data_IF_356866860814
#
_entry.id   IF_356866860814
#
_cell.length_a   1.000
_cell.length_b   1.000
_cell.length_c   1.000
_cell.angle_alpha   90.00
_cell.angle_beta   90.00
_cell.angle_gamma   90.00
#
_symmetry.space_group_name_H-M   'P 1'
#
loop_
_entity.id
_entity.type
_entity.pdbx_description
1 polymer ?
#
# COMPACT_ATOMS: atom_id res chain seq x y z
N UNK A 1 33.84 -26.43 37.52
CA UNK A 1 33.81 -25.04 38.07
C UNK A 1 32.71 -24.38 36.97
N UNK A 2 31.57 -24.74 37.11
CA UNK A 2 29.94 -24.03 36.57
C UNK A 2 30.11 -22.52 37.26
N UNK A 3 29.88 -21.97 36.16
CA UNK A 3 29.35 -20.56 36.44
C UNK A 3 27.93 -20.12 36.06
N UNK A 4 27.50 -20.08 37.10
CA UNK A 4 25.70 -19.87 37.02
C UNK A 4 24.97 -18.49 37.02
N UNK A 5 25.48 -18.00 35.68
CA UNK A 5 24.90 -16.66 35.12
C UNK A 5 23.02 -16.25 35.47
N UNK A 6 22.84 -16.05 36.82
CA UNK A 6 21.51 -15.81 36.96
C UNK A 6 20.96 -14.52 36.64
N UNK A 7 20.38 -14.24 35.32
CA UNK A 7 19.97 -12.82 34.95
C UNK A 7 18.85 -12.53 35.07
N UNK A 8 17.96 -12.03 36.07
CA UNK A 8 16.85 -11.32 36.64
C UNK A 8 16.39 -10.74 35.38
N UNK A 9 15.30 -11.33 35.27
CA UNK A 9 14.41 -10.11 34.27
C UNK A 9 13.20 -9.80 34.90
N UNK A 10 13.65 -8.24 34.69
CA UNK A 10 12.91 -7.19 35.19
C UNK A 10 11.68 -6.94 34.65
N UNK A 11 10.60 -7.42 35.03
CA UNK A 11 9.73 -6.60 34.26
C UNK A 11 9.20 -5.58 34.48
N UNK A 12 9.05 -4.98 33.05
CA UNK A 12 9.15 -3.15 33.37
C UNK A 12 6.99 -3.32 32.66
N UNK A 13 6.26 -3.22 33.81
CA UNK A 13 4.89 -2.90 33.49
C UNK A 13 4.73 -2.03 32.33
N UNK A 14 4.05 -1.94 31.03
CA UNK A 14 3.76 -1.36 30.22
C UNK A 14 2.60 0.00 31.03
N UNK A 15 3.15 1.15 30.60
CA UNK A 15 2.66 2.18 30.82
C UNK A 15 1.22 2.76 30.33
N UNK A 16 0.29 2.73 31.46
CA UNK A 16 -1.10 3.17 30.59
C UNK A 16 -1.12 4.45 30.09
N UNK A 17 -1.61 4.30 28.82
CA UNK A 17 -1.66 5.84 28.11
C UNK A 17 -3.07 5.97 27.98
N UNK A 18 -3.50 7.50 28.58
CA UNK A 18 -4.86 7.71 29.15
C UNK A 18 -5.45 8.73 28.24
N UNK A 19 -5.15 8.45 26.80
CA UNK A 19 -5.31 9.52 25.54
C UNK A 19 -6.94 8.58 24.85
N UNK A 20 -7.28 7.72 25.25
CA UNK A 20 -8.83 7.04 24.62
C UNK A 20 -10.10 7.16 25.18
N UNK A 21 -9.90 7.20 26.61
CA UNK A 21 -10.57 6.68 27.73
C UNK A 21 -11.79 7.84 27.74
N UNK A 22 -11.79 8.76 27.37
CA UNK A 22 -12.77 10.35 27.87
C UNK A 22 -13.60 10.81 26.53
N UNK A 23 -13.69 9.64 25.29
CA UNK A 23 -14.32 10.40 24.45
C UNK A 23 -15.95 9.40 24.00
N UNK A 24 -16.13 8.33 25.37
CA UNK A 24 -17.43 7.41 24.82
C UNK A 24 -18.51 7.69 26.19
N UNK A 25 -18.22 8.77 27.44
CA UNK A 25 -19.04 8.64 28.48
C UNK A 25 -19.65 10.54 28.90
N UNK A 26 -20.18 10.97 27.42
CA UNK A 26 -21.47 12.08 27.88
C UNK A 26 -22.23 11.51 26.84
N UNK A 27 -23.61 11.33 27.11
CA UNK A 27 -24.96 11.42 26.83
C UNK A 27 -25.93 10.44 28.03
N UNK A 28 -26.44 11.26 28.80
CA UNK A 28 -27.41 10.80 29.60
C UNK A 28 -27.36 12.25 30.62
N UNK A 29 -28.06 13.16 30.54
CA UNK A 29 -29.11 13.40 31.69
C UNK A 29 -29.60 14.57 31.54
N UNK A 30 -30.90 13.66 31.81
CA UNK A 30 -32.30 14.33 32.41
C UNK A 30 -32.69 16.12 32.44
N UNK A 31 -33.51 16.75 31.36
CA UNK A 31 -34.14 17.55 31.75
C UNK A 31 -35.94 17.26 31.77
N UNK A 32 -36.15 16.93 33.17
CA UNK A 32 -37.69 17.03 33.62
C UNK A 32 -37.92 18.77 33.39
N UNK A 33 -38.84 18.72 32.41
CA UNK A 33 -39.65 19.88 32.51
C UNK A 33 -40.65 19.75 33.05
N UNK A 34 -41.17 19.99 34.27
CA UNK A 34 -42.32 20.20 34.85
C UNK A 34 -42.95 21.21 34.98
N UNK A 35 -44.02 21.30 33.67
CA UNK A 35 -45.07 22.42 33.16
C UNK A 35 -46.06 22.10 34.02
N UNK A 36 -46.17 23.31 35.24
CA UNK A 36 -47.57 23.75 35.48
C UNK A 36 -48.92 24.18 34.86
N UNK A 37 -49.98 23.55 34.92
CA UNK A 37 -51.46 23.92 34.72
C UNK A 37 -51.93 25.35 35.00
N UNK A 38 -52.42 26.01 34.18
CA UNK A 38 -52.44 27.28 34.70
C UNK A 38 -54.06 26.95 33.92
N UNK A 39 -55.16 26.89 34.20
CA UNK A 39 -56.70 27.57 33.72
C UNK A 39 -56.85 28.41 33.67
N UNK A 40 -56.91 29.08 32.56
CA UNK A 40 -57.90 30.16 32.68
C UNK A 40 -59.32 30.32 32.46
N UNK A 41 -60.27 31.11 33.08
CA UNK A 41 -61.69 31.04 33.19
C UNK A 41 -62.70 31.56 32.00
N UNK A 42 -63.42 31.00 32.32
CA UNK A 42 -64.53 31.11 31.23
C UNK A 42 -65.21 32.34 31.13
N UNK A 43 -64.95 32.76 29.42
CA UNK A 43 -65.48 34.19 28.52
C UNK A 43 -66.86 34.03 28.17
N UNK A 44 -67.92 35.00 28.17
CA UNK A 44 -69.35 34.52 27.73
C UNK A 44 -69.30 34.19 26.38
N UNK A 45 -70.44 33.54 26.48
CA UNK A 45 -70.86 33.05 24.79
C UNK A 45 -71.39 34.30 23.98
N UNK A 46 -70.81 34.20 22.73
CA UNK A 46 -71.32 35.45 21.52
C UNK A 46 -71.77 35.13 20.44
N UNK A 47 -72.96 35.64 20.21
CA UNK A 47 -73.87 34.98 19.22
C UNK A 47 -73.16 34.82 17.59
N UNK A 48 -73.45 33.41 17.32
CA UNK A 48 -72.82 33.34 16.15
C UNK A 48 -72.88 33.94 14.47
N UNK A 49 -71.75 34.92 14.29
CA UNK A 49 -71.99 35.41 12.81
C UNK A 49 -71.51 34.58 11.88
N UNK A 50 -72.29 34.59 10.96
CA UNK A 50 -72.22 33.62 9.83
C UNK A 50 -70.99 33.84 9.14
N UNK A 51 -70.03 32.88 9.23
CA UNK A 51 -68.53 32.77 8.31
C UNK A 51 -68.65 32.74 6.69
N UNK A 52 -67.50 34.00 6.74
CA UNK A 52 -67.48 34.05 5.23
C UNK A 52 -67.16 32.17 4.45
N UNK A 53 -67.62 32.41 3.32
CA UNK A 53 -67.76 31.36 2.62
C UNK A 53 -65.96 31.11 1.90
N UNK A 54 -64.72 30.36 3.04
CA UNK A 54 -63.80 30.16 2.30
C UNK A 54 -63.45 29.55 0.88
N UNK A 55 -63.74 30.19 0.32
CA UNK A 55 -62.90 29.99 -1.53
C UNK A 55 -61.54 29.27 -1.23
N UNK A 56 -61.47 28.15 -0.98
CA UNK A 56 -60.55 27.10 -0.94
C UNK A 56 -59.54 27.18 -1.98
N UNK A 57 -58.49 28.51 -1.92
CA UNK A 57 -57.36 28.93 -2.77
C UNK A 57 -56.60 27.69 -3.00
N UNK A 58 -56.12 27.13 -4.04
CA UNK A 58 -56.04 26.02 -4.64
C UNK A 58 -54.51 25.84 -3.80
N UNK A 59 -54.11 24.66 -3.00
CA UNK A 59 -52.90 24.58 -2.36
C UNK A 59 -51.91 24.58 -3.70
N UNK A 60 -51.24 25.54 -3.55
CA UNK A 60 -49.78 25.25 -4.42
C UNK A 60 -48.84 24.16 -3.54
N UNK A 61 -48.76 22.68 -3.76
CA UNK A 61 -47.89 22.35 -3.43
C UNK A 61 -47.10 22.65 -3.96
N UNK A 62 -45.47 23.46 -3.09
CA UNK A 62 -44.55 23.78 -3.18
C UNK A 62 -43.42 22.54 -2.93
N UNK A 63 -43.07 21.60 -3.45
CA UNK A 63 -42.23 20.77 -3.78
C UNK A 63 -40.62 21.53 -2.83
N UNK A 64 -40.51 20.92 -1.61
CA UNK A 64 -39.53 21.47 -0.82
C UNK A 64 -38.05 21.76 -1.74
N UNK A 65 -37.41 20.59 -2.09
CA UNK A 65 -36.25 20.61 -3.53
C UNK A 65 -36.77 21.48 -4.11
N UNK A 66 -37.61 22.19 -4.61
CA UNK A 66 -37.23 22.54 -5.91
C UNK A 66 -36.73 23.92 -5.35
N UNK A 67 -37.38 24.26 -4.43
CA UNK A 67 -36.76 25.42 -3.56
C UNK A 67 -35.08 25.67 -3.55
N UNK A 68 -35.17 23.81 -2.96
CA UNK A 68 -33.18 23.92 -2.80
C UNK A 68 -32.53 24.74 -4.46
N UNK A 69 -32.89 23.87 -5.66
CA UNK A 69 -32.16 23.98 -6.27
C UNK A 69 -31.83 25.82 -6.88
N UNK A 70 -33.01 26.39 -6.54
CA UNK A 70 -32.89 27.88 -6.70
C UNK A 70 -32.34 28.54 -5.79
N UNK A 71 -31.89 28.32 -4.86
CA UNK A 71 -30.85 28.23 -3.85
C UNK A 71 -29.03 28.20 -4.32
N UNK A 72 -29.14 27.03 -4.75
CA UNK A 72 -27.77 26.29 -5.12
C UNK A 72 -27.47 27.42 -6.50
N UNK A 73 -25.83 28.34 -5.83
CA UNK A 73 -25.82 29.39 -6.83
C UNK A 73 -24.39 27.88 -8.12
N UNK A 74 -24.60 28.35 -9.44
CA UNK A 74 -23.80 27.52 -10.14
C UNK A 74 -22.18 27.10 -9.69
N UNK A 75 -21.90 28.25 -8.90
CA UNK A 75 -20.63 27.85 -8.51
C UNK A 75 -20.44 26.44 -7.05
N UNK A 76 -21.46 26.87 -6.40
CA UNK A 76 -21.90 25.62 -5.21
C UNK A 76 -21.91 23.96 -5.86
N UNK A 77 -22.82 23.74 -7.24
CA UNK A 77 -23.15 22.83 -8.13
C UNK A 77 -21.65 22.30 -8.34
N UNK A 78 -21.04 23.65 -9.53
CA UNK A 78 -19.40 23.27 -9.74
C UNK A 78 -18.74 22.35 -8.33
N UNK A 79 -18.34 23.48 -7.34
CA UNK A 79 -18.05 22.72 -6.05
C UNK A 79 -18.36 21.23 -5.62
N UNK A 80 -19.41 20.93 -5.84
CA UNK A 80 -19.84 19.85 -5.55
C UNK A 80 -19.63 18.71 -6.59
N UNK A 81 -19.84 19.00 -7.79
CA UNK A 81 -19.11 17.98 -9.10
C UNK A 81 -17.50 17.64 -8.66
N UNK A 82 -17.27 19.03 -8.38
CA UNK A 82 -15.60 18.54 -8.56
C UNK A 82 -14.72 18.11 -7.17
N UNK A 83 -15.92 17.92 -5.81
CA UNK A 83 -15.53 17.36 -5.07
C UNK A 83 -16.16 15.71 -4.80
N UNK A 84 -17.13 15.60 -5.93
CA UNK A 84 -17.88 13.88 -5.90
C UNK A 84 -16.15 13.24 -7.25
N UNK A 85 -16.47 14.18 -7.99
CA UNK A 85 -14.97 13.61 -9.11
C UNK A 85 -13.70 13.11 -8.18
N UNK A 86 -13.41 14.41 -7.14
CA UNK A 86 -11.98 13.81 -6.36
C UNK A 86 -12.31 12.68 -5.70
N UNK A 87 -13.79 12.70 -4.92
CA UNK A 87 -13.61 11.72 -3.70
C UNK A 87 -13.92 10.48 -4.79
N UNK A 88 -14.58 10.22 -5.85
CA UNK A 88 -14.52 8.89 -6.84
C UNK A 88 -13.11 8.82 -7.24
N UNK A 89 -12.21 9.42 -7.71
CA UNK A 89 -11.19 9.48 -7.60
C UNK A 89 -10.26 8.13 -6.80
N UNK A 90 -9.88 9.36 -5.62
CA UNK A 90 -9.58 8.76 -4.49
C UNK A 90 -10.25 7.60 -3.90
N UNK A 91 -11.54 7.04 -4.13
CA UNK A 91 -11.99 6.26 -3.72
C UNK A 91 -11.51 5.24 -4.55
N UNK A 92 -11.24 5.59 -6.08
CA UNK A 92 -10.81 4.05 -7.38
C UNK A 92 -9.16 3.88 -7.20
N UNK A 93 -8.03 4.94 -6.19
CA UNK A 93 -7.43 4.64 -5.79
C UNK A 93 -7.55 3.84 -4.92
N UNK A 94 -8.10 4.08 -3.60
CA UNK A 94 -7.86 3.03 -2.12
C UNK A 94 -8.83 1.69 -2.86
N UNK A 95 -9.04 1.43 -3.66
CA UNK A 95 -9.88 0.11 -3.96
C UNK A 95 -8.53 -0.62 -5.30
N UNK A 96 -7.94 0.07 -5.88
CA UNK A 96 -6.53 -0.52 -7.04
C UNK A 96 -5.93 -0.87 -5.81
N UNK A 97 -5.19 0.14 -4.47
CA UNK A 97 -4.21 -0.29 -3.94
C UNK A 97 -4.57 -1.78 -3.01
N UNK A 98 -5.70 -2.04 -3.06
CA UNK A 98 -6.14 -3.32 -2.24
C UNK A 98 -6.78 -4.18 -3.49
N UNK A 99 -6.39 -4.16 -4.42
CA UNK A 99 -6.36 -5.81 -5.47
C UNK A 99 -4.96 -6.00 -5.34
N UNK A 100 -5.12 -6.98 -5.60
CA UNK A 100 -2.74 -7.80 -5.39
C UNK A 100 -2.81 -7.93 -6.95
N UNK A 101 -1.53 -7.70 -7.63
CA UNK A 101 -1.05 -8.39 -8.55
C UNK A 101 -1.19 -9.89 -8.88
N UNK A 102 -1.43 -9.95 -10.13
CA UNK A 102 -1.34 -11.54 -10.64
C UNK A 102 0.18 -11.94 -10.64
N UNK A 103 -0.14 -12.68 -9.41
CA UNK A 103 1.47 -13.49 -9.42
C UNK A 103 1.66 -14.85 -10.10
N UNK A 104 0.43 -15.43 -10.94
CA UNK A 104 0.40 -16.91 -11.54
C UNK A 104 1.22 -17.11 -12.35
N UNK A 105 1.19 -15.67 -13.17
CA UNK A 105 1.99 -15.81 -14.50
C UNK A 105 3.61 -15.69 -14.32
N UNK A 106 4.34 -15.53 -13.21
CA UNK A 106 5.02 -15.41 -12.92
C UNK A 106 6.09 -16.56 -12.42
N UNK A 107 7.25 -17.03 -13.58
CA UNK A 107 7.83 -18.20 -13.81
C UNK A 107 8.70 -18.36 -12.65
N UNK A 108 8.40 -19.93 -12.23
CA UNK A 108 8.85 -20.29 -11.11
C UNK A 108 8.30 -20.33 -9.90
N UNK A 109 7.64 -19.37 -9.44
CA UNK A 109 6.80 -18.53 -8.20
C UNK A 109 5.55 -19.68 -7.74
N UNK A 110 4.89 -20.63 -8.73
CA UNK A 110 3.94 -21.58 -8.01
C UNK A 110 4.67 -22.69 -8.46
N UNK A 111 5.84 -23.33 -8.73
CA UNK A 111 6.72 -24.02 -9.05
C UNK A 111 7.51 -25.26 -8.03
N UNK A 112 7.05 -26.08 -8.33
CA UNK A 112 7.34 -27.11 -7.29
C UNK A 112 9.25 -27.61 -7.14
N UNK A 113 10.05 -27.07 -8.53
CA UNK A 113 11.10 -27.03 -8.61
C UNK A 113 12.30 -26.80 -7.45
N UNK A 114 13.46 -27.65 -7.53
CA UNK A 114 14.60 -27.49 -6.42
C UNK A 114 15.30 -26.00 -6.69
N UNK A 115 15.25 -25.36 -5.64
CA UNK A 115 15.91 -24.21 -6.09
C UNK A 115 17.71 -24.64 -6.20
N UNK A 116 18.26 -23.79 -6.69
CA UNK A 116 19.70 -23.72 -6.47
C UNK A 116 20.33 -22.49 -5.86
N UNK A 117 21.50 -22.98 -5.52
CA UNK A 117 22.26 -22.31 -4.79
C UNK A 117 23.19 -21.76 -5.78
N UNK A 118 21.69 -20.23 -5.84
CA UNK A 118 22.59 -19.41 -6.52
C UNK A 118 23.69 -18.70 -6.23
N UNK A 119 23.97 -18.42 -4.73
CA UNK A 119 25.51 -17.74 -4.23
C UNK A 119 26.51 -18.40 -4.97
N UNK A 120 26.29 -19.63 -4.69
CA UNK A 120 27.43 -20.53 -4.92
C UNK A 120 28.00 -20.75 -6.14
N UNK A 121 26.73 -20.54 -6.87
CA UNK A 121 27.39 -20.19 -8.89
C UNK A 121 27.76 -18.76 -8.82
N UNK A 122 27.74 -17.82 -8.24
CA UNK A 122 28.06 -16.80 -8.27
C UNK A 122 29.58 -16.54 -8.01
N UNK A 123 29.88 -17.29 -6.91
CA UNK A 123 31.29 -17.19 -6.17
C UNK A 123 32.24 -18.53 -6.81
N UNK A 124 31.91 -19.52 -7.72
CA UNK A 124 32.14 -20.10 -8.69
C UNK A 124 32.83 -20.09 -9.69
N UNK A 125 31.96 -19.00 -10.22
CA UNK A 125 32.03 -18.60 -11.60
C UNK A 125 33.41 -17.54 -12.55
N UNK A 126 34.11 -17.14 -11.41
CA UNK A 126 35.26 -16.72 -11.94
C UNK A 126 35.49 -15.90 -12.66
N UNK A 127 34.29 -15.07 -12.63
CA UNK A 127 34.76 -13.83 -13.78
C UNK A 127 34.27 -14.43 -15.12
N UNK A 128 33.02 -15.19 -15.19
CA UNK A 128 32.65 -15.55 -16.46
C UNK A 128 31.21 -15.18 -16.35
N UNK A 129 30.69 -14.92 -18.01
CA UNK A 129 29.36 -14.30 -17.46
C UNK A 129 28.32 -15.36 -16.99
N UNK A 130 27.15 -15.39 -16.09
CA UNK A 130 26.43 -15.85 -15.88
C UNK A 130 25.15 -15.66 -16.17
N UNK A 131 23.92 -16.36 -16.34
CA UNK A 131 22.88 -16.25 -16.91
C UNK A 131 22.03 -17.09 -16.17
N UNK A 132 21.15 -16.30 -15.69
CA UNK A 132 19.59 -16.99 -14.41
C UNK A 132 18.17 -16.98 -15.11
N UNK A 133 17.70 -17.69 -15.31
CA UNK A 133 16.17 -17.24 -15.78
C UNK A 133 15.51 -17.12 -14.66
N UNK A 134 14.10 -16.22 -15.08
CA UNK A 134 13.51 -16.17 -14.11
C UNK A 134 13.00 -16.68 -13.07
N UNK A 135 12.70 -18.25 -13.62
CA UNK A 135 12.05 -19.36 -12.48
C UNK A 135 13.21 -19.71 -11.78
N UNK A 136 14.61 -19.56 -11.80
CA UNK A 136 15.65 -20.05 -10.90
C UNK A 136 15.35 -19.08 -10.14
N UNK A 137 15.68 -17.11 -10.27
CA UNK A 137 15.60 -17.21 -9.11
C UNK A 137 14.68 -17.05 -8.17
N UNK A 138 13.19 -17.20 -8.59
CA UNK A 138 12.17 -17.47 -8.23
C UNK A 138 12.00 -18.21 -7.38
N UNK A 139 12.58 -19.88 -7.79
CA UNK A 139 12.70 -20.85 -6.54
C UNK A 139 13.46 -20.70 -5.69
N UNK A 140 14.92 -20.12 -5.76
CA UNK A 140 16.08 -19.20 -4.77
C UNK A 140 15.12 -18.52 -3.85
N UNK A 141 14.16 -17.79 -4.71
CA UNK A 141 13.72 -16.52 -3.34
C UNK A 141 12.66 -17.12 -2.39
N UNK A 142 12.01 -18.01 -2.99
CA UNK A 142 11.04 -18.72 -2.09
C UNK A 142 11.33 -19.57 -0.82
N UNK A 143 12.71 -20.56 -1.70
CA UNK A 143 13.63 -21.26 -0.40
C UNK A 143 14.39 -20.60 0.60
N UNK A 144 14.87 -19.45 0.25
CA UNK A 144 15.70 -18.92 1.07
C UNK A 144 15.38 -17.39 1.23
N UNK A 145 13.89 -17.29 1.24
CA UNK A 145 13.35 -16.00 1.84
C UNK A 145 12.43 -15.93 2.82
N UNK A 146 12.92 -15.65 4.08
CA UNK A 146 12.02 -15.80 4.92
C UNK A 146 11.88 -14.25 5.60
N UNK A 147 10.80 -13.37 4.83
CA UNK A 147 10.42 -11.73 5.08
C UNK A 147 9.94 -11.58 6.92
N UNK A 148 10.78 -11.33 7.69
CA UNK A 148 10.45 -11.35 8.86
C UNK A 148 9.83 -9.69 9.07
N UNK A 149 8.53 -9.80 9.49
CA UNK A 149 7.97 -8.19 9.52
C UNK A 149 8.50 -7.61 10.91
N UNK A 150 8.95 -6.76 10.88
CA UNK A 150 8.95 -6.28 12.59
C UNK A 150 8.53 -5.14 12.54
N UNK A 151 8.07 -4.39 13.75
CA UNK A 151 7.43 -3.63 14.55
C UNK A 151 5.52 -3.54 14.42
N UNK A 152 5.24 -2.38 14.41
CA UNK A 152 3.76 -2.27 14.18
C UNK A 152 3.27 -2.99 12.96
N UNK A 153 3.99 -2.64 12.18
CA UNK A 153 3.29 -3.90 10.78
C UNK A 153 3.56 -5.14 11.07
N UNK A 154 4.62 -5.39 11.48
CA UNK A 154 4.37 -7.18 11.83
C UNK A 154 2.58 -7.88 12.98
N UNK A 155 1.55 -6.51 13.47
CA UNK A 155 0.99 -7.10 14.00
C UNK A 155 -0.77 -7.06 12.65
N UNK A 156 -0.28 -6.41 11.61
CA UNK A 156 -0.89 -6.31 10.73
C UNK A 156 -1.07 -6.85 9.67
N UNK A 157 0.05 -7.08 9.45
CA UNK A 157 0.23 -7.86 8.09
C UNK A 157 1.52 -8.62 8.08
N UNK A 158 1.31 -9.93 7.49
CA UNK A 158 2.58 -10.86 7.11
C UNK A 158 2.95 -10.86 5.79
N UNK A 159 3.77 -10.98 5.88
CA UNK A 159 4.33 -11.54 4.03
C UNK A 159 4.63 -12.95 4.16
N UNK A 160 3.87 -13.48 2.77
CA UNK A 160 3.73 -14.84 2.59
C UNK A 160 4.77 -14.93 1.41
N UNK A 161 4.81 -14.43 0.86
CA UNK A 161 6.67 -14.68 -0.53
C UNK A 161 6.25 -13.54 -1.03
N UNK A 162 7.83 -13.28 -1.79
CA UNK A 162 8.53 -12.96 -2.75
C UNK A 162 8.40 -13.75 -3.71
N UNK A 163 8.49 -12.54 -5.02
CA UNK A 163 8.52 -12.81 -6.74
C UNK A 163 8.95 -11.59 -7.36
N UNK A 164 10.28 -12.38 -7.73
CA UNK A 164 10.96 -11.57 -9.07
C UNK A 164 10.28 -11.68 -10.22
N UNK A 165 9.46 -10.45 -11.16
CA UNK A 165 9.38 -10.38 -12.65
C UNK A 165 10.10 -9.63 -13.25
N UNK A 166 11.16 -9.71 -14.36
CA UNK A 166 11.91 -9.60 -15.15
C UNK A 166 11.31 -8.45 -15.92
N UNK A 167 11.79 -7.52 -16.57
CA UNK A 167 11.47 -6.57 -17.52
C UNK A 167 12.78 -6.32 -18.27
N UNK A 168 12.40 -5.84 -19.55
CA UNK A 168 13.83 -5.17 -20.08
C UNK A 168 14.34 -3.88 -19.50
N UNK A 169 15.50 -3.94 -19.04
CA UNK A 169 16.98 -2.89 -18.10
C UNK A 169 16.00 -2.80 -16.60
N UNK A 170 15.03 -3.69 -16.03
CA UNK A 170 14.49 -3.63 -14.55
C UNK A 170 14.15 -5.09 -14.05
N UNK A 171 14.16 -4.95 -13.26
CA UNK A 171 13.33 -6.19 -12.01
C UNK A 171 12.32 -5.54 -11.44
N UNK A 172 11.37 -5.91 -11.23
CA UNK A 172 10.03 -5.58 -10.97
C UNK A 172 10.38 -6.97 -8.88
N UNK A 173 10.42 -6.57 -8.09
CA UNK A 173 10.22 -7.43 -6.84
C UNK A 173 8.78 -7.27 -5.75
N UNK A 174 8.24 -8.28 -6.40
CA UNK A 174 6.76 -7.89 -5.66
C UNK A 174 6.94 -8.97 -4.20
N UNK A 175 6.46 -8.34 -2.88
CA UNK A 175 6.21 -8.74 -1.81
C UNK A 175 4.35 -8.75 -1.20
N UNK A 176 4.54 -10.28 -1.58
CA UNK A 176 2.84 -10.95 -0.71
C UNK A 176 2.70 -10.26 0.04
N UNK A 177 1.70 -9.93 0.90
CA UNK A 177 1.62 -9.94 2.14
C UNK A 177 -0.15 -10.11 2.35
N UNK A 178 -0.09 -10.86 3.34
CA UNK A 178 -1.97 -11.03 3.92
C UNK A 178 -1.83 -9.56 5.05
N UNK A 179 -2.94 -8.82 5.01
CA UNK A 179 -3.21 -7.86 5.96
C UNK A 179 -4.57 -8.05 6.86
N UNK A 180 -3.87 -8.46 8.06
CA UNK A 180 -5.24 -8.61 9.03
C UNK A 180 -5.41 -10.25 9.06
N UNK A 181 -6.53 -10.60 8.51
CA UNK A 181 -6.86 -12.56 8.40
C UNK A 181 -7.03 -12.86 7.31
N UNK A 182 -7.29 -12.32 6.06
CA UNK A 182 -7.40 -12.87 4.92
C UNK A 182 -7.22 -11.65 3.55
N UNK A 183 -6.65 -10.59 3.87
CA UNK A 183 -6.54 -9.56 2.56
C UNK A 183 -5.04 -9.31 2.10
N UNK A 184 -4.95 -10.23 1.01
CA UNK A 184 -3.59 -10.21 0.44
C UNK A 184 -3.67 -8.69 -0.41
N UNK A 185 -2.08 -8.31 -0.20
CA UNK A 185 -1.99 -6.81 -1.12
C UNK A 185 -0.78 -7.14 -1.22
N UNK A 186 -0.26 -7.03 -2.71
CA UNK A 186 0.87 -7.22 -3.25
C UNK A 186 1.94 -5.73 -3.11
N UNK A 187 3.29 -5.71 -2.80
CA UNK A 187 3.72 -4.45 -3.13
C UNK A 187 5.28 -4.68 -3.94
N UNK A 188 5.26 -4.01 -4.74
CA UNK A 188 6.32 -3.98 -5.92
C UNK A 188 7.55 -2.42 -5.82
N UNK A 189 8.70 -3.15 -6.00
CA UNK A 189 9.40 -2.12 -5.90
C UNK A 189 10.30 -2.28 -7.29
N UNK A 190 10.53 -1.57 -8.16
CA UNK A 190 11.06 -1.88 -9.36
C UNK A 190 12.89 -1.34 -9.03
N UNK A 191 13.87 -1.97 -9.43
CA UNK A 191 14.98 -2.00 -9.37
C UNK A 191 15.88 -1.82 -10.51
N UNK A 192 16.39 -1.33 -11.01
CA UNK A 192 17.07 -1.10 -11.69
C UNK A 192 18.87 -0.75 -11.66
N UNK A 193 19.85 -1.47 -12.30
CA UNK A 193 21.12 -1.59 -11.80
C UNK A 193 22.02 -0.80 -13.18
N UNK A 194 22.78 -0.09 -12.56
CA UNK A 194 23.71 0.82 -13.86
C UNK A 194 25.21 0.77 -13.36
N UNK A 195 26.31 1.08 -14.74
CA UNK A 195 27.61 0.38 -13.60
C UNK A 195 27.91 2.04 -13.65
N UNK A 196 28.59 2.55 -12.76
CA UNK A 196 29.07 3.35 -12.42
C UNK A 196 30.20 3.85 -11.90
N UNK A 197 31.27 4.53 -12.40
CA UNK A 197 32.98 4.58 -12.16
C UNK A 197 32.82 5.66 -10.89
N UNK A 198 33.16 5.41 -10.06
CA UNK A 198 33.56 6.23 -8.75
C UNK A 198 34.63 6.54 -8.38
N UNK A 199 35.62 7.70 -8.25
CA UNK A 199 37.13 7.56 -7.61
C UNK A 199 38.02 6.41 -8.80
N UNK A 200 37.52 6.29 -9.78
CA UNK A 200 38.36 5.13 -10.88
C UNK A 200 38.05 3.82 -10.17
N UNK A 201 36.91 3.71 -9.51
CA UNK A 201 36.12 2.18 -9.23
C UNK A 201 35.26 1.98 -9.72
N UNK A 202 35.13 0.87 -10.71
CA UNK A 202 33.87 0.46 -11.08
C UNK A 202 32.95 0.24 -9.93
N UNK A 203 31.35 0.57 -10.09
CA UNK A 203 30.51 0.11 -8.67
C UNK A 203 29.49 -0.19 -9.02
N UNK A 204 28.23 -0.76 -8.41
CA UNK A 204 26.82 -0.73 -9.56
C UNK A 204 25.88 -0.37 -8.57
N UNK A 205 25.47 1.12 -8.84
CA UNK A 205 24.79 1.99 -8.73
C UNK A 205 23.18 1.55 -8.95
N UNK A 206 22.37 1.31 -7.58
CA UNK A 206 21.03 0.78 -7.39
C UNK A 206 19.66 2.15 -7.77
N UNK A 207 19.38 1.88 -8.77
CA UNK A 207 18.14 2.96 -8.74
C UNK A 207 16.95 1.85 -8.46
N UNK A 208 15.96 3.12 -7.84
CA UNK A 208 14.41 2.54 -7.79
C UNK A 208 13.36 3.02 -8.85
N UNK A 209 13.43 2.97 -10.06
CA UNK A 209 13.28 2.98 -11.09
C UNK A 209 13.27 2.10 -12.25
N UNK A 210 12.24 2.15 -12.81
CA UNK A 210 11.39 0.87 -13.88
C UNK A 210 10.08 0.93 -14.74
N UNK A 211 10.18 0.66 -15.24
CA UNK A 211 8.87 0.96 -16.40
C UNK A 211 8.83 2.04 -16.94
N UNK A 212 7.20 2.21 -17.43
CA UNK A 212 6.87 3.78 -18.56
C UNK A 212 6.64 5.10 -17.20
N UNK A 213 6.91 5.69 -17.73
CA UNK A 213 6.87 7.10 -16.81
C UNK A 213 5.34 7.38 -16.67
N UNK A 214 5.15 7.41 -15.48
CA UNK A 214 3.39 8.10 -15.22
C UNK A 214 3.31 9.59 -15.70
N UNK A 215 1.97 9.86 -15.50
CA UNK A 215 1.75 11.62 -15.89
C UNK A 215 2.89 12.49 -15.93
N UNK A 216 2.98 13.13 -16.42
CA UNK A 216 4.11 14.05 -16.10
C UNK A 216 5.12 13.85 -16.11
N UNK A 217 5.84 12.73 -16.88
CA UNK A 217 7.35 12.24 -16.87
C UNK A 217 7.87 11.74 -15.68
N UNK A 218 6.80 11.22 -14.59
CA UNK A 218 7.65 11.01 -13.23
C UNK A 218 7.87 9.57 -13.33
N UNK A 219 9.28 9.25 -12.69
CA UNK A 219 9.79 7.81 -12.80
C UNK A 219 8.85 7.17 -11.98
N UNK A 220 8.71 6.04 -12.30
CA UNK A 220 8.41 4.98 -11.68
C UNK A 220 8.86 4.54 -10.97
N UNK A 221 8.63 3.58 -9.54
CA UNK A 221 9.47 3.48 -8.72
C UNK A 221 9.23 1.88 -8.33
N UNK A 222 7.67 1.80 -8.37
CA UNK A 222 7.15 0.93 -7.74
C UNK A 222 5.55 0.40 -8.30
N UNK A 223 4.59 -0.06 -7.44
CA UNK A 223 3.54 -0.28 -6.99
C UNK A 223 2.93 -0.43 -5.75
N UNK A 224 1.13 -0.15 -5.25
CA UNK A 224 1.19 -1.42 -4.24
C UNK A 224 -0.61 -1.82 -4.84
N UNK A 225 -0.07 -2.73 -4.81
CA UNK A 225 -1.80 -3.63 -5.70
C UNK A 225 -1.30 -3.15 -7.09
N UNK A 226 -2.40 -2.59 -7.97
CA UNK A 226 -2.12 -2.03 -9.23
C UNK A 226 -2.39 -0.62 -9.04
N UNK A 227 -1.83 0.05 -8.40
CA UNK A 227 -2.07 1.78 -8.25
C UNK A 227 0.06 1.81 -8.50
N UNK A 228 0.62 2.18 -9.84
CA UNK A 228 1.82 2.80 -9.60
C UNK A 228 1.97 3.87 -8.77
N UNK A 229 2.97 3.77 -8.25
CA UNK A 229 3.88 4.93 -7.64
C UNK A 229 5.21 5.54 -8.27
N UNK A 230 5.10 6.62 -7.76
CA UNK A 230 6.39 7.50 -7.89
C UNK A 230 7.76 7.07 -7.19
N UNK A 231 8.58 7.37 -7.82
CA UNK A 231 10.18 6.77 -7.47
C UNK A 231 10.26 8.02 -6.18
N UNK A 232 9.91 8.79 -5.91
CA UNK A 232 9.48 9.42 -4.79
C UNK A 232 8.92 9.38 -4.03
N UNK A 233 7.91 8.58 -4.04
CA UNK A 233 7.26 7.58 -2.64
C UNK A 233 7.76 6.69 -2.34
N UNK A 234 9.21 5.86 -3.13
CA UNK A 234 9.18 4.41 -2.43
C UNK A 234 9.66 4.26 -1.13
N UNK A 235 10.41 5.96 -0.57
CA UNK A 235 10.54 5.91 0.73
C UNK A 235 9.31 5.51 1.98
N UNK A 236 8.54 5.25 1.14
CA UNK A 236 6.83 4.66 1.89
C UNK A 236 7.18 3.09 2.10
N UNK A 237 7.80 2.68 0.89
CA UNK A 237 8.18 0.76 0.99
C UNK A 237 9.06 0.71 1.66
N UNK A 238 10.51 1.71 2.00
CA UNK A 238 11.65 1.44 2.57
C UNK A 238 11.80 0.56 4.06
N UNK A 239 10.72 0.04 4.43
CA UNK A 239 10.47 -1.00 6.17
C UNK A 239 10.51 -2.21 5.04
N UNK A 240 9.89 -2.18 4.08
CA UNK A 240 9.42 -3.88 3.19
C UNK A 240 10.48 -3.69 2.32
N UNK A 241 11.26 -2.89 2.05
CA UNK A 241 12.52 -2.77 1.00
C UNK A 241 13.89 -3.28 1.75
N UNK A 242 14.08 -3.01 3.14
CA UNK A 242 15.18 -3.10 3.74
C UNK A 242 15.29 -4.72 4.22
N UNK A 243 14.10 -5.21 4.68
CA UNK A 243 13.47 -6.51 5.00
C UNK A 243 14.22 -7.40 3.93
N UNK A 244 13.64 -7.35 2.73
CA UNK A 244 13.85 -7.45 1.90
C UNK A 244 15.40 -7.99 1.18
N UNK A 245 16.18 -6.36 1.62
CA UNK A 245 17.38 -6.28 1.24
C UNK A 245 18.67 -6.98 2.49
N UNK A 246 18.06 -7.19 3.56
CA UNK A 246 18.71 -8.43 4.61
C UNK A 246 18.37 -9.54 5.01
N UNK A 247 17.29 -10.18 3.92
CA UNK A 247 17.02 -11.37 3.33
C UNK A 247 18.42 -11.73 2.30
N UNK A 248 18.60 -11.24 1.76
CA UNK A 248 19.12 -11.09 0.09
C UNK A 248 20.87 -10.61 0.06
N UNK A 249 20.86 -10.05 1.65
CA UNK A 249 22.39 -9.14 1.69
C UNK A 249 23.66 -10.17 1.26
N UNK A 250 23.39 -11.41 1.64
CA UNK A 250 24.43 -12.33 1.04
C UNK A 250 24.93 -12.10 -0.40
N UNK A 251 23.51 -12.76 -1.04
CA UNK A 251 23.59 -12.67 -2.74
C UNK A 251 24.03 -11.47 -3.33
N UNK A 252 23.56 -10.24 -2.81
CA UNK A 252 24.15 -8.92 -3.37
C UNK A 252 25.39 -8.60 -2.90
N UNK A 253 25.78 -9.02 -1.81
CA UNK A 253 27.02 -8.49 -1.57
C UNK A 253 27.98 -9.37 -2.06
N UNK A 254 27.91 -10.26 -2.22
CA UNK A 254 28.65 -11.79 -3.50
C UNK A 254 28.37 -11.07 -4.74
N UNK A 255 27.55 -10.71 -5.58
CA UNK A 255 27.42 -10.31 -6.65
C UNK A 255 28.32 -8.82 -6.90
N UNK A 256 27.97 -8.17 -6.00
CA UNK A 256 28.90 -6.83 -5.89
C UNK A 256 30.61 -7.42 -5.55
N UNK A 257 30.99 -8.18 -4.96
CA UNK A 257 32.67 -8.40 -4.21
C UNK A 257 33.33 -8.91 -5.37
N UNK A 258 32.41 -9.52 -5.73
CA UNK A 258 33.06 -10.89 -7.47
C UNK A 258 32.62 -9.21 -8.54
N UNK A 259 32.11 -8.37 -8.46
CA UNK A 259 32.28 -7.03 -9.67
C UNK A 259 31.66 -7.17 -10.71
N UNK A 260 30.55 -7.50 -10.68
CA UNK A 260 29.04 -8.83 -11.21
C UNK A 260 28.21 -6.96 -11.69
N UNK A 261 27.77 -6.77 -13.02
CA UNK A 261 26.69 -5.59 -13.14
C UNK A 261 25.75 -6.91 -13.87
N UNK A 262 24.03 -6.92 -13.14
CA UNK A 262 23.11 -7.34 -13.64
C UNK A 262 22.52 -6.59 -14.86
N UNK A 263 22.27 -7.74 -15.77
CA UNK A 263 21.47 -6.94 -17.52
C UNK A 263 20.14 -7.86 -16.97
N UNK A 264 19.19 -6.89 -17.31
CA UNK A 264 18.04 -7.53 -17.51
C UNK A 264 17.24 -7.80 -18.59
N UNK A 265 16.84 -9.23 -19.09
CA UNK A 265 15.94 -8.79 -20.61
C UNK A 265 14.80 -9.74 -20.45
N UNK A 266 13.77 -9.18 -20.84
CA UNK A 266 12.38 -9.62 -20.94
C UNK A 266 12.33 -10.87 -21.93
N UNK A 267 12.01 -11.88 -21.55
CA UNK A 267 11.45 -12.82 -22.33
C UNK A 267 10.03 -12.45 -23.46
N UNK A 268 10.38 -12.72 -24.31
CA UNK A 268 8.78 -12.62 -25.63
C UNK A 268 7.37 -13.29 -25.30
N UNK A 269 7.84 -14.16 -23.78
CA UNK A 269 6.33 -15.08 -23.52
C UNK A 269 6.38 -15.15 -21.89
N UNK A 270 7.46 -14.04 -20.51
CA UNK A 270 7.06 -13.99 -20.13
C UNK A 270 8.09 -15.54 -19.41
N UNK A 271 7.95 -16.49 -20.02
CA UNK A 271 8.97 -17.85 -19.19
C UNK A 271 10.36 -17.57 -19.46
N UNK A 272 10.99 -17.13 -20.64
CA UNK A 272 12.66 -16.46 -21.29
C UNK A 272 13.45 -15.48 -20.68
N UNK A 273 12.61 -15.11 -19.50
CA UNK A 273 12.88 -13.61 -19.08
C UNK A 273 14.29 -14.27 -18.74
N UNK A 274 15.48 -13.24 -18.48
CA UNK A 274 16.76 -13.73 -18.19
C UNK A 274 17.59 -12.67 -17.12
N UNK A 275 18.23 -13.05 -16.17
CA UNK A 275 18.85 -11.96 -15.63
C UNK A 275 20.38 -12.38 -16.34
N UNK A 276 21.54 -11.09 -16.88
CA UNK A 276 22.72 -11.71 -17.12
C UNK A 276 23.35 -10.80 -16.34
N UNK A 277 24.36 -11.66 -15.30
CA UNK A 277 25.74 -10.96 -14.68
C UNK A 277 27.01 -11.12 -15.07
N UNK A 278 27.07 -9.70 -15.49
CA UNK A 278 27.91 -9.49 -16.51
C UNK A 278 29.56 -9.27 -15.78
N UNK A 279 30.82 -9.59 -15.69
CA UNK A 279 32.12 -8.89 -14.97
C UNK A 279 32.27 -7.59 -15.63
N UNK A 280 32.28 -6.93 -14.64
CA UNK A 280 32.66 -5.51 -14.96
C UNK A 280 34.18 -5.43 -15.40
N UNK A 281 34.24 -4.39 -16.11
CA UNK A 281 35.78 -4.64 -16.96
C UNK A 281 36.85 -3.51 -15.73
N UNK A 282 37.82 -4.29 -15.40
CA UNK A 282 38.24 -4.08 -14.55
C UNK A 282 39.45 -2.94 -14.71
#
# INVERSE_FOLDING_TARGET
>A
MASNNNRKRTNKKPKDNPLWGDLFTRADSDTELTGKHLYPEKAPESVPVPAPTRTSAPIRRSYPWLSLWNKLNVWSIAAITVFLIFAGYLYWIVVNMWIPQDMRDIAGYTDKGVARDLTAIVRNANGADIIFTEAEINRYLRDTCRIRQDGVMAIFSRSEGVALRIHDGYAEFIIDSIIGSSWHQTTAVHLSFHPVTEHGRQSVKVSFCGGEPMPGNMPRGGSIGRVPLPQHYMRMLQPSLESLLTCYKEFFDTIREQGYCPTFTEGKNGHDSTVRLSPMPS
#
